data_IF_409902010149
#
_entry.id   IF_409902010149
#
_cell.length_a   1.000
_cell.length_b   1.000
_cell.length_c   1.000
_cell.angle_alpha   90.00
_cell.angle_beta   90.00
_cell.angle_gamma   90.00
#
_symmetry.space_group_name_H-M   'P 1'
#
loop_
_entity.id
_entity.type
_entity.pdbx_description
1 polymer ?
#
# COMPACT_ATOMS: atom_id res chain seq x y z
N UNK A 1 26.88 -4.59 2.44
CA UNK A 1 25.37 -4.32 3.58
C UNK A 1 25.37 -5.09 4.44
N UNK A 2 25.30 -5.06 5.43
CA UNK A 2 24.45 -5.96 6.61
C UNK A 2 22.88 -6.19 6.51
N UNK A 3 22.65 -7.40 6.81
CA UNK A 3 21.33 -7.90 6.78
C UNK A 3 20.26 -7.57 8.20
N UNK A 4 19.79 -6.52 8.71
CA UNK A 4 18.90 -6.47 9.72
C UNK A 4 18.49 -7.62 10.01
N UNK A 5 18.27 -8.31 11.14
CA UNK A 5 17.28 -9.53 11.64
C UNK A 5 16.41 -8.88 12.58
N UNK A 6 15.01 -8.88 12.08
CA UNK A 6 14.34 -7.93 12.74
C UNK A 6 13.89 -8.79 13.85
N UNK A 7 13.58 -8.34 14.85
CA UNK A 7 13.10 -8.45 16.46
C UNK A 7 10.90 -9.35 15.81
N UNK A 8 10.62 -10.31 16.51
CA UNK A 8 9.47 -10.48 16.63
C UNK A 8 8.56 -9.70 16.39
N UNK A 9 8.62 -8.54 17.26
CA UNK A 9 7.67 -7.40 17.09
C UNK A 9 7.46 -6.17 15.65
N UNK A 10 8.50 -6.52 15.20
CA UNK A 10 8.87 -5.90 13.91
C UNK A 10 8.61 -6.62 12.82
N UNK A 11 8.62 -7.90 12.85
CA UNK A 11 7.99 -8.85 11.97
C UNK A 11 6.78 -8.64 12.42
N UNK A 12 6.19 -8.56 13.54
CA UNK A 12 4.07 -8.68 13.23
C UNK A 12 3.24 -6.77 12.93
N UNK A 13 4.55 -6.08 12.91
CA UNK A 13 4.61 -4.23 12.13
C UNK A 13 4.58 -4.89 10.55
N UNK A 14 5.67 -5.77 10.24
CA UNK A 14 6.16 -5.66 8.69
C UNK A 14 4.61 -6.54 8.38
N UNK A 15 4.12 -7.74 8.93
CA UNK A 15 2.49 -8.36 8.28
C UNK A 15 1.87 -7.58 8.09
N UNK A 16 1.64 -6.96 8.84
CA UNK A 16 0.31 -5.80 9.09
C UNK A 16 0.92 -4.78 7.91
N UNK A 17 1.89 -4.21 7.59
CA UNK A 17 1.81 -3.63 6.52
C UNK A 17 2.28 -4.21 5.39
N UNK A 18 2.55 -5.39 5.04
CA UNK A 18 2.47 -6.36 4.09
C UNK A 18 1.00 -7.05 3.69
N UNK A 19 0.15 -6.67 4.18
CA UNK A 19 -1.52 -7.21 4.39
C UNK A 19 -1.78 -5.94 3.76
N UNK A 20 -1.46 -4.62 4.64
CA UNK A 20 -2.62 -3.35 3.68
C UNK A 20 -1.84 -3.00 2.35
N UNK A 21 -0.16 -3.24 2.15
CA UNK A 21 -0.26 -3.30 0.50
C UNK A 21 -0.27 -4.31 -0.48
N UNK A 22 -0.96 -5.63 0.15
CA UNK A 22 -1.65 -6.46 -0.75
C UNK A 22 -3.00 -6.03 -1.17
N UNK A 23 -3.83 -5.55 0.31
CA UNK A 23 -5.02 -5.41 -0.02
C UNK A 23 -5.64 -4.02 -1.15
N UNK A 24 -4.54 -2.73 -1.06
CA UNK A 24 -4.43 -2.16 -1.62
C UNK A 24 -3.99 -2.26 -3.54
N UNK A 25 -3.50 -3.27 -3.84
CA UNK A 25 -2.84 -3.90 -5.21
C UNK A 25 -4.27 -4.85 -5.42
N UNK A 26 -5.53 -5.52 -4.44
CA UNK A 26 -6.63 -6.05 -5.12
C UNK A 26 -7.34 -5.05 -5.51
N UNK A 27 -7.41 -3.85 -4.17
CA UNK A 27 -8.57 -2.96 -4.44
C UNK A 27 -8.74 -2.15 -6.05
N UNK A 28 -6.80 -1.84 -6.56
CA UNK A 28 -6.90 -1.35 -7.40
C UNK A 28 -6.86 -1.87 -8.92
N UNK A 29 -6.85 -3.47 -8.67
CA UNK A 29 -6.86 -4.35 -10.09
C UNK A 29 -7.67 -3.98 -10.77
N UNK A 30 -9.13 -3.91 -10.29
CA UNK A 30 -10.44 -3.77 -11.64
C UNK A 30 -10.65 -2.13 -12.07
N UNK A 31 -9.68 -1.52 -11.69
CA UNK A 31 -9.53 0.44 -11.94
C UNK A 31 -8.25 0.30 -13.39
N UNK A 32 -7.42 -1.07 -13.78
CA UNK A 32 -6.54 -0.62 -14.38
C UNK A 32 -7.27 -1.18 -15.77
N UNK A 33 -7.50 -0.22 -16.34
CA UNK A 33 -8.08 -0.37 -17.79
C UNK A 33 -7.85 0.60 -18.93
N UNK A 34 -8.11 0.34 -20.20
CA UNK A 34 -8.08 1.05 -21.08
C UNK A 34 -8.83 2.54 -20.93
N UNK A 35 -7.96 3.64 -20.96
CA UNK A 35 -8.61 5.00 -20.41
C UNK A 35 -8.38 5.15 -19.74
N UNK A 36 -8.62 4.74 -18.32
CA UNK A 36 -7.69 5.61 -16.89
C UNK A 36 -6.37 5.92 -17.09
N UNK A 37 -6.59 6.94 -16.16
CA UNK A 37 -4.79 7.86 -16.06
C UNK A 37 -4.32 7.43 -14.75
N UNK A 38 -2.74 6.99 -15.05
CA UNK A 38 -1.86 6.67 -13.74
C UNK A 38 -2.33 7.68 -12.64
N UNK A 39 -2.42 8.93 -12.86
CA UNK A 39 -3.28 9.96 -12.28
C UNK A 39 -4.90 9.65 -11.01
N UNK A 40 -5.46 9.26 -12.13
CA UNK A 40 -6.67 8.26 -10.99
C UNK A 40 -6.12 7.03 -10.80
N UNK A 41 -5.56 6.32 -10.71
CA UNK A 41 -5.04 5.16 -10.10
C UNK A 41 -4.20 5.48 -9.21
N UNK A 42 -3.36 6.40 -8.92
CA UNK A 42 -2.83 7.13 -8.06
C UNK A 42 -3.41 7.34 -7.00
N UNK A 43 -4.79 8.64 -7.38
CA UNK A 43 -5.80 9.08 -6.44
C UNK A 43 -6.26 7.65 -5.93
N UNK A 44 -7.19 6.86 -6.72
CA UNK A 44 -7.92 5.66 -5.80
C UNK A 44 -6.59 5.25 -4.55
N UNK A 45 -6.01 4.86 -5.37
CA UNK A 45 -4.57 4.26 -4.14
C UNK A 45 -4.73 5.03 -3.10
N UNK A 46 -4.13 6.46 -3.11
CA UNK A 46 -4.21 7.33 -1.95
C UNK A 46 -5.63 7.52 -1.03
N UNK A 47 -6.79 7.68 -1.91
CA UNK A 47 -7.93 7.49 -0.58
C UNK A 47 -8.00 6.70 -0.06
N UNK A 48 -8.09 5.08 -0.97
CA UNK A 48 -8.25 3.94 -0.04
C UNK A 48 -7.01 3.72 1.18
N UNK A 49 -5.42 4.36 1.07
CA UNK A 49 -4.74 4.17 2.30
C UNK A 49 -5.13 5.12 3.05
N UNK A 50 -5.63 6.21 2.77
CA UNK A 50 -5.58 7.49 4.12
C UNK A 50 -7.53 7.39 4.65
N UNK A 51 -8.35 7.28 3.46
CA UNK A 51 -9.94 7.32 3.96
C UNK A 51 -10.20 5.86 4.70
N UNK A 52 -9.22 4.31 4.14
CA UNK A 52 -10.31 3.42 4.25
C UNK A 52 -9.11 2.29 5.45
N UNK A 53 -7.98 2.19 4.70
CA UNK A 53 -6.88 1.69 5.41
C UNK A 53 -6.14 2.56 6.83
N UNK A 54 -6.51 3.46 7.11
CA UNK A 54 -6.17 4.80 8.06
C UNK A 54 -4.41 4.73 7.56
N UNK A 55 -3.50 4.36 6.39
CA UNK A 55 -2.77 4.52 6.52
C UNK A 55 -1.87 5.35 5.75
N UNK A 56 -0.55 5.59 5.76
CA UNK A 56 0.04 6.71 5.27
C UNK A 56 0.61 6.14 3.88
N UNK A 57 0.43 6.78 2.62
CA UNK A 57 1.20 6.02 1.87
C UNK A 57 2.86 6.92 1.57
N UNK A 58 3.79 5.38 1.85
CA UNK A 58 4.94 5.48 2.03
C UNK A 58 5.64 6.33 0.94
N UNK A 59 5.63 6.29 -0.36
CA UNK A 59 5.66 7.38 -1.64
C UNK A 59 5.48 8.82 -1.93
N UNK A 60 4.44 9.37 -0.72
CA UNK A 60 3.92 10.49 -0.34
C UNK A 60 5.16 10.96 0.46
N UNK A 61 5.43 12.46 0.51
CA UNK A 61 6.30 13.18 0.86
C UNK A 61 6.09 13.92 2.32
#
# INVERSE_FOLDING_TARGET
MSVTIKTPDEIEKMRIAGRLGSEVLDYITPFVKPGVTTAEVDRLCHDYMVNVQGCIPAPLN
#
